data_IF_203743030170
#
_entry.id   IF_203743030170
#
_cell.length_a   1.000
_cell.length_b   1.000
_cell.length_c   1.000
_cell.angle_alpha   90.00
_cell.angle_beta   90.00
_cell.angle_gamma   90.00
#
_symmetry.space_group_name_H-M   'P 1'
#
loop_
_entity.id
_entity.type
_entity.pdbx_description
1 polymer ?
#
# COMPACT_ATOMS: atom_id res chain seq x y z
N UNK A 1 9.09 67.21 7.72
CA UNK A 1 9.38 65.34 7.78
C UNK A 1 8.16 65.02 7.59
N UNK A 2 7.54 64.12 6.63
CA UNK A 2 6.65 63.99 6.28
C UNK A 2 6.39 62.45 7.20
N UNK A 3 5.54 62.67 8.30
CA UNK A 3 4.96 61.18 8.60
C UNK A 3 4.00 60.48 8.06
N UNK A 4 3.87 58.92 7.87
CA UNK A 4 3.17 58.14 6.67
C UNK A 4 1.74 57.53 7.11
N UNK A 5 0.45 57.95 6.97
CA UNK A 5 -0.62 57.68 7.38
C UNK A 5 -0.67 56.09 7.20
N UNK A 6 -0.81 55.74 8.10
CA UNK A 6 -0.60 53.56 7.51
C UNK A 6 -1.65 54.04 6.48
N UNK A 7 -2.15 52.91 5.47
CA UNK A 7 -2.89 52.46 4.65
C UNK A 7 -3.90 51.99 5.51
N UNK A 8 -5.22 52.29 4.63
CA UNK A 8 -6.41 51.55 5.72
C UNK A 8 -6.07 49.84 5.47
N UNK A 9 -6.95 48.91 6.47
CA UNK A 9 -6.85 47.31 6.25
C UNK A 9 -7.25 47.27 4.71
N UNK A 10 -6.85 46.52 4.21
CA UNK A 10 -7.69 45.49 2.88
C UNK A 10 -8.90 44.69 3.60
N UNK A 11 -9.64 45.21 3.20
CA UNK A 11 -10.84 44.10 3.79
C UNK A 11 -10.77 43.07 3.19
N UNK A 12 -10.74 42.02 3.66
CA UNK A 12 -11.24 40.56 3.08
C UNK A 12 -11.90 40.61 2.62
N UNK A 13 -12.93 41.02 1.48
CA UNK A 13 -13.74 40.95 0.72
C UNK A 13 -13.37 39.37 0.44
N UNK A 14 -13.94 38.50 1.46
CA UNK A 14 -14.47 37.04 1.16
C UNK A 14 -15.52 37.46 -0.09
N UNK A 15 -14.97 36.67 -1.08
CA UNK A 15 -15.98 36.66 -1.82
C UNK A 15 -17.60 36.26 -1.79
N UNK A 16 -18.61 36.85 -1.81
CA UNK A 16 -19.53 35.98 -1.78
C UNK A 16 -19.77 35.07 -2.38
N UNK A 17 -19.61 33.89 -2.30
CA UNK A 17 -20.19 32.63 -3.37
C UNK A 17 -21.37 32.38 -3.71
N UNK A 18 -22.05 33.29 -3.60
CA UNK A 18 -23.62 33.06 -4.05
C UNK A 18 -23.93 32.63 -5.61
N UNK A 19 -23.50 33.75 -6.55
CA UNK A 19 -23.89 33.26 -7.41
C UNK A 19 -22.84 32.09 -8.44
N UNK A 20 -23.70 30.97 -8.34
CA UNK A 20 -23.58 30.14 -9.70
C UNK A 20 -22.89 29.83 -11.03
N UNK A 21 -23.37 31.09 -11.43
CA UNK A 21 -22.87 31.62 -12.31
C UNK A 21 -21.01 31.93 -12.56
N UNK A 22 -21.00 32.53 -11.43
CA UNK A 22 -19.24 33.10 -11.58
C UNK A 22 -18.74 31.46 -10.99
N UNK A 23 -19.15 30.56 -10.40
CA UNK A 23 -18.45 29.32 -10.37
C UNK A 23 -18.87 28.39 -11.59
N UNK A 24 -19.86 28.58 -12.61
CA UNK A 24 -19.51 28.18 -14.14
C UNK A 24 -18.63 29.21 -14.87
N UNK A 25 -18.46 30.34 -14.87
CA UNK A 25 -17.62 31.30 -15.54
C UNK A 25 -15.86 30.67 -15.23
N UNK A 26 -16.00 30.39 -13.57
CA UNK A 26 -14.88 29.80 -13.79
C UNK A 26 -14.33 28.41 -14.30
N UNK A 27 -15.27 27.63 -14.36
CA UNK A 27 -15.29 26.19 -14.72
C UNK A 27 -15.12 26.41 -16.57
N UNK A 28 -15.63 27.12 -17.13
CA UNK A 28 -15.54 27.43 -18.05
C UNK A 28 -14.30 27.72 -18.58
N UNK A 29 -13.50 28.50 -17.81
CA UNK A 29 -12.22 29.32 -17.99
C UNK A 29 -11.13 28.11 -17.56
N UNK A 30 -11.15 27.04 -16.97
CA UNK A 30 -10.43 26.03 -16.70
C UNK A 30 -10.55 24.58 -17.45
N UNK A 31 -11.76 24.49 -17.61
CA UNK A 31 -11.93 23.07 -18.33
C UNK A 31 -11.47 22.77 -19.58
N UNK A 32 -10.90 21.78 -19.53
CA UNK A 32 -10.30 21.05 -20.69
C UNK A 32 -11.13 21.02 -22.15
N UNK A 33 -10.13 21.59 -23.06
CA UNK A 33 -11.11 21.57 -24.29
C UNK A 33 -12.03 20.62 -24.91
N UNK A 34 -11.55 19.03 -24.47
CA UNK A 34 -12.63 18.30 -24.89
C UNK A 34 -13.69 18.20 -23.74
N UNK A 35 -14.18 18.75 -22.92
CA UNK A 35 -15.25 18.83 -21.96
C UNK A 35 -15.76 19.82 -22.70
N UNK A 36 -15.01 20.99 -23.22
CA UNK A 36 -16.10 22.20 -23.85
C UNK A 36 -16.38 21.95 -25.21
N UNK A 37 -15.92 20.77 -26.05
CA UNK A 37 -16.15 20.90 -26.95
C UNK A 37 -17.52 19.27 -27.07
N UNK A 38 -17.65 18.58 -25.88
CA UNK A 38 -18.96 17.37 -25.81
C UNK A 38 -20.10 17.56 -25.74
N UNK A 39 -21.07 17.20 -26.28
CA UNK A 39 -22.13 16.98 -26.71
C UNK A 39 -22.60 17.05 -24.77
N UNK A 40 -24.14 17.99 -25.01
CA UNK A 40 -24.59 17.69 -23.24
C UNK A 40 -24.98 16.35 -22.93
N UNK A 41 -25.59 15.79 -23.91
CA UNK A 41 -25.88 13.57 -23.71
C UNK A 41 -24.41 12.87 -23.21
N UNK A 42 -23.01 13.50 -23.92
CA UNK A 42 -21.86 12.85 -23.85
C UNK A 42 -21.26 13.22 -22.38
N UNK A 43 -21.61 14.50 -21.78
CA UNK A 43 -21.62 15.27 -20.48
C UNK A 43 -22.15 14.22 -19.39
N UNK A 44 -23.38 14.35 -19.81
CA UNK A 44 -24.52 13.31 -18.89
C UNK A 44 -24.14 12.05 -18.66
N UNK A 45 -23.80 11.52 -19.64
CA UNK A 45 -23.04 9.93 -19.65
C UNK A 45 -22.00 9.13 -19.12
N UNK A 46 -20.90 11.04 -18.97
CA UNK A 46 -19.73 10.95 -18.10
C UNK A 46 -20.45 11.09 -16.68
N UNK A 47 -20.83 12.03 -16.47
CA UNK A 47 -20.84 12.48 -15.00
C UNK A 47 -22.15 11.29 -14.49
N UNK A 48 -22.55 10.45 -15.14
CA UNK A 48 -23.95 9.33 -14.45
C UNK A 48 -22.69 8.89 -14.28
N UNK A 49 -21.59 7.89 -15.01
CA UNK A 49 -20.17 7.28 -15.11
C UNK A 49 -19.22 7.25 -13.76
N UNK A 50 -19.21 8.85 -13.35
CA UNK A 50 -18.01 9.20 -12.99
C UNK A 50 -18.76 9.26 -10.95
N UNK A 51 -19.68 9.60 -11.13
CA UNK A 51 -20.77 9.63 -9.81
C UNK A 51 -21.40 8.26 -9.70
N UNK A 52 -21.07 6.98 -10.30
CA UNK A 52 -21.29 5.42 -10.09
C UNK A 52 -20.22 5.12 -9.64
N UNK A 53 -19.05 5.44 -10.36
CA UNK A 53 -17.39 5.23 -9.84
C UNK A 53 -16.97 5.65 -8.43
N UNK A 54 -17.75 6.92 -8.59
CA UNK A 54 -17.19 7.79 -7.08
C UNK A 54 -17.79 6.49 -5.77
N UNK A 55 -19.65 6.80 -5.80
CA UNK A 55 -20.35 5.79 -5.38
C UNK A 55 -19.64 4.38 -4.84
N UNK A 56 -19.26 3.83 -5.52
CA UNK A 56 -18.51 2.31 -5.56
C UNK A 56 -17.39 2.49 -4.57
N UNK A 57 -16.50 3.90 -5.18
CA UNK A 57 -15.57 4.01 -4.60
C UNK A 57 -14.80 4.31 -3.32
N UNK A 58 -16.26 4.78 -2.41
CA UNK A 58 -16.39 5.00 -1.39
C UNK A 58 -17.10 4.10 -0.26
N UNK A 59 -17.93 3.48 -1.10
CA UNK A 59 -18.15 1.84 -0.38
C UNK A 59 -16.70 0.72 -0.26
N UNK A 60 -16.31 0.75 -1.27
CA UNK A 60 -14.32 0.10 -1.19
C UNK A 60 -13.88 0.42 0.00
N UNK A 61 -13.93 2.10 0.23
CA UNK A 61 -12.82 2.50 1.14
C UNK A 61 -13.29 2.07 2.28
N UNK A 62 -14.28 2.24 2.43
CA UNK A 62 -15.27 1.68 3.74
C UNK A 62 -15.37 0.56 3.98
N UNK A 63 -15.36 -0.19 3.19
CA UNK A 63 -14.41 -2.26 3.03
C UNK A 63 -13.27 -1.83 3.57
N UNK A 64 -12.45 -1.71 2.72
CA UNK A 64 -10.86 -1.86 3.15
C UNK A 64 -10.78 -1.52 4.45
N UNK A 65 -11.05 -0.32 4.58
CA UNK A 65 -10.61 0.90 6.46
C UNK A 65 -11.37 -0.35 7.66
N UNK A 66 -11.64 -1.20 7.38
CA UNK A 66 -11.67 -2.52 8.00
C UNK A 66 -10.83 -3.52 8.18
N UNK A 67 -10.17 -3.26 7.63
CA UNK A 67 -8.37 -4.05 7.70
C UNK A 67 -7.43 -3.08 8.32
N UNK A 68 -7.26 -3.90 9.17
CA UNK A 68 -5.86 -3.30 10.11
C UNK A 68 -4.49 -3.41 9.42
N UNK A 69 -3.88 -1.81 9.80
CA UNK A 69 -2.82 -1.89 9.28
C UNK A 69 -1.80 -2.88 9.45
N UNK A 70 -0.83 -3.46 9.12
CA UNK A 70 0.04 -4.74 9.19
C UNK A 70 0.71 -4.35 9.86
N UNK A 71 1.20 -3.14 10.49
CA UNK A 71 2.52 -2.64 11.48
C UNK A 71 1.66 -2.75 13.06
N UNK A 72 0.61 -2.15 13.27
CA UNK A 72 -0.15 -2.35 14.07
C UNK A 72 -0.80 -3.48 14.64
N UNK A 73 -1.26 -4.88 13.72
CA UNK A 73 -1.55 -5.63 13.70
C UNK A 73 -0.43 -6.37 14.25
N UNK A 74 0.39 -6.68 13.79
CA UNK A 74 2.11 -7.13 13.96
C UNK A 74 2.34 -6.95 15.36
N UNK A 75 2.60 -5.52 15.87
CA UNK A 75 3.00 -5.22 17.09
C UNK A 75 1.81 -5.49 18.40
N UNK A 76 0.84 -5.32 18.18
CA UNK A 76 -0.38 -6.11 19.02
C UNK A 76 0.14 -7.43 19.02
N UNK A 77 -0.10 -8.47 18.29
CA UNK A 77 0.24 -9.87 18.41
C UNK A 77 2.09 -10.01 19.22
N UNK A 78 2.63 -9.45 18.60
CA UNK A 78 4.54 -9.73 19.18
C UNK A 78 4.48 -9.23 20.64
N UNK A 79 3.68 -7.87 20.94
CA UNK A 79 3.61 -7.45 22.32
C UNK A 79 3.24 -8.53 22.86
N UNK A 80 1.73 -9.25 22.58
CA UNK A 80 1.66 -10.75 23.32
C UNK A 80 2.70 -11.52 23.92
N UNK A 81 3.09 -11.79 21.97
CA UNK A 81 4.13 -12.89 22.53
C UNK A 81 5.19 -12.73 23.38
N UNK A 82 5.84 -11.28 23.45
CA UNK A 82 6.67 -10.83 24.49
C UNK A 82 6.25 -11.08 25.47
N UNK A 83 5.09 -10.78 26.24
CA UNK A 83 5.02 -10.39 27.16
C UNK A 83 4.73 -11.88 28.02
N UNK A 84 4.12 -12.67 27.27
CA UNK A 84 3.94 -14.11 27.51
C UNK A 84 5.85 -14.88 27.51
N UNK A 85 7.24 -14.57 27.07
CA UNK A 85 8.32 -14.63 27.42
C UNK A 85 8.62 -13.89 28.42
N UNK A 86 8.44 -12.52 28.68
CA UNK A 86 8.98 -11.88 29.86
C UNK A 86 8.32 -11.49 30.85
N UNK A 87 7.32 -12.01 31.24
CA UNK A 87 5.70 -11.26 32.13
C UNK A 87 6.16 -9.96 32.02
N UNK A 88 6.31 -9.07 30.84
CA UNK A 88 6.18 -7.86 30.89
C UNK A 88 6.19 -7.40 29.48
N UNK A 89 5.58 -6.37 28.98
CA UNK A 89 5.09 -5.52 28.36
C UNK A 89 6.77 -4.79 27.28
N UNK A 90 7.04 -4.90 26.25
CA UNK A 90 7.93 -4.35 25.73
C UNK A 90 7.69 -3.14 24.78
N UNK A 91 8.24 -2.41 24.19
CA UNK A 91 8.05 -1.29 23.36
C UNK A 91 8.90 -2.05 22.04
N UNK A 92 8.12 -2.81 21.50
CA UNK A 92 8.83 -2.82 20.41
C UNK A 92 9.26 -2.02 19.09
N UNK A 93 8.32 -0.93 19.17
CA UNK A 93 8.67 0.26 18.27
C UNK A 93 10.07 0.90 18.50
N UNK A 94 10.62 0.53 19.88
CA UNK A 94 11.81 1.30 20.98
C UNK A 94 13.36 0.36 20.60
N UNK A 95 12.57 -0.59 20.45
CA UNK A 95 13.34 -2.25 20.99
C UNK A 95 14.57 -2.38 19.69
N UNK A 96 15.41 -2.84 19.67
CA UNK A 96 16.32 -3.42 18.30
C UNK A 96 16.20 -4.68 18.56
N UNK A 97 16.59 -4.93 17.51
CA UNK A 97 17.69 -6.94 17.47
C UNK A 97 18.67 -6.97 16.83
N UNK A 98 19.92 -6.89 17.82
CA UNK A 98 21.49 -6.82 18.12
C UNK A 98 21.69 -8.69 17.38
N UNK A 99 22.55 -8.71 15.92
CA UNK A 99 23.65 -9.85 15.80
C UNK A 99 24.23 -9.21 15.45
N UNK A 100 25.48 -10.60 16.31
CA UNK A 100 26.72 -10.60 16.16
C UNK A 100 27.13 -11.72 15.03
N UNK A 101 27.96 -11.58 14.15
CA UNK A 101 28.68 -12.39 12.68
C UNK A 101 30.24 -12.21 13.08
N UNK A 102 30.75 -12.98 12.31
CA UNK A 102 32.05 -13.42 11.72
C UNK A 102 32.46 -13.04 10.28
N UNK A 103 33.22 -12.23 9.90
CA UNK A 103 33.35 -12.33 8.55
C UNK A 103 34.79 -12.54 8.27
N UNK A 104 34.48 -13.66 7.45
CA UNK A 104 36.33 -13.89 7.34
C UNK A 104 36.67 -13.44 6.13
N UNK A 105 37.78 -12.82 6.20
CA UNK A 105 38.61 -11.72 4.75
C UNK A 105 39.80 -13.10 4.22
N UNK A 106 39.50 -13.47 3.26
CA UNK A 106 40.71 -14.12 2.83
C UNK A 106 41.40 -12.92 1.72
N UNK A 107 42.83 -13.25 2.25
CA UNK A 107 43.20 -12.59 1.37
C UNK A 107 43.44 -12.75 -0.08
N UNK A 108 43.36 -11.84 -1.21
CA UNK A 108 43.04 -11.57 -2.62
C UNK A 108 43.95 -12.30 -2.98
N UNK A 109 45.36 -12.50 -2.69
CA UNK A 109 46.29 -12.86 -3.21
C UNK A 109 47.02 -13.53 -2.17
N UNK A 110 47.39 -14.97 -2.39
CA UNK A 110 47.97 -15.88 -1.33
C UNK A 110 49.32 -15.61 -1.60
N UNK A 111 50.24 -14.98 -0.81
CA UNK A 111 51.77 -14.90 -0.90
C UNK A 111 52.62 -16.14 -0.42
N UNK A 112 51.94 -16.83 0.50
CA UNK A 112 52.62 -18.13 0.61
C UNK A 112 51.58 -18.94 1.02
N UNK A 113 52.03 -20.41 1.41
CA UNK A 113 51.47 -21.49 1.52
C UNK A 113 50.49 -21.64 2.83
N UNK A 114 50.91 -20.73 3.93
CA UNK A 114 50.33 -20.48 5.59
C UNK A 114 49.47 -19.18 5.57
N UNK A 115 49.10 -18.57 4.42
CA UNK A 115 48.18 -17.75 4.28
C UNK A 115 46.55 -18.13 4.92
N UNK A 116 46.67 -17.51 6.32
CA UNK A 116 45.70 -17.86 7.37
C UNK A 116 44.47 -16.85 6.86
N UNK A 117 43.54 -17.04 6.79
CA UNK A 117 42.41 -16.04 6.75
C UNK A 117 42.15 -15.25 8.09
N UNK A 118 41.63 -13.88 7.79
CA UNK A 118 41.38 -13.01 8.97
C UNK A 118 39.88 -12.67 9.29
N UNK A 119 39.77 -13.05 10.34
CA UNK A 119 38.57 -13.08 11.26
C UNK A 119 38.00 -11.78 11.87
N UNK A 120 37.10 -10.91 11.32
CA UNK A 120 36.87 -9.52 11.55
C UNK A 120 34.91 -10.19 11.93
N UNK A 121 35.06 -9.72 14.14
CA UNK A 121 33.41 -9.57 14.09
C UNK A 121 33.08 -8.37 13.74
N UNK A 122 31.61 -8.27 13.43
CA UNK A 122 30.79 -7.04 13.59
C UNK A 122 29.67 -7.81 14.13
N UNK A 123 28.64 -6.75 13.87
CA UNK A 123 27.42 -6.07 14.66
C UNK A 123 26.48 -5.68 13.77
N UNK A 124 25.58 -5.99 13.62
CA UNK A 124 24.36 -5.65 12.77
C UNK A 124 22.41 -4.92 14.10
N UNK A 125 22.95 -4.05 14.07
CA UNK A 125 21.27 -3.85 14.64
C UNK A 125 20.36 -2.95 13.52
N UNK A 126 19.11 -3.63 14.04
CA UNK A 126 17.70 -3.27 13.41
C UNK A 126 16.84 -2.86 13.93
N UNK A 127 15.97 -2.46 13.23
CA UNK A 127 14.93 -2.77 14.51
C UNK A 127 13.87 -3.30 15.03
N UNK A 128 13.41 -3.83 15.72
CA UNK A 128 12.87 -5.06 16.30
C UNK A 128 12.10 -5.46 15.17
N UNK A 129 10.56 -4.41 15.01
CA UNK A 129 9.18 -4.47 14.56
C UNK A 129 9.87 -5.57 12.83
N UNK A 130 10.90 -4.77 12.46
CA UNK A 130 11.20 -4.98 11.14
C UNK A 130 12.14 -6.47 10.97
N UNK A 131 12.68 -6.69 12.41
CA UNK A 131 13.26 -8.35 11.95
C UNK A 131 12.24 -8.89 12.23
N UNK A 132 11.35 -9.28 12.49
CA UNK A 132 9.58 -9.62 12.91
C UNK A 132 9.57 -9.92 12.21
N UNK A 133 8.91 -8.66 11.72
CA UNK A 133 7.93 -8.98 9.88
C UNK A 133 8.81 -9.85 8.66
N UNK A 134 9.87 -10.43 8.85
CA UNK A 134 11.04 -10.62 8.20
C UNK A 134 10.86 -11.95 8.27
N UNK A 135 10.26 -12.51 9.53
CA UNK A 135 10.28 -14.07 9.51
C UNK A 135 11.37 -14.76 10.09
N UNK A 136 11.61 -15.74 10.80
CA UNK A 136 12.15 -16.69 11.10
C UNK A 136 12.67 -17.83 9.99
N UNK A 137 14.06 -17.85 9.52
CA UNK A 137 14.08 -19.24 9.15
C UNK A 137 14.29 -20.72 10.12
N UNK A 138 14.56 -22.11 9.62
CA UNK A 138 14.40 -23.11 10.33
C UNK A 138 15.64 -22.67 11.23
N UNK A 139 16.88 -22.51 10.23
CA UNK A 139 17.87 -22.56 11.30
C UNK A 139 18.31 -21.48 11.77
N UNK A 140 17.76 -20.47 11.93
CA UNK A 140 17.43 -19.53 12.95
C UNK A 140 17.00 -19.96 14.33
N UNK A 141 16.35 -20.67 14.36
CA UNK A 141 15.34 -21.30 15.42
C UNK A 141 16.61 -22.72 16.15
N UNK A 142 17.63 -22.86 15.62
CA UNK A 142 18.78 -23.64 16.35
C UNK A 142 19.66 -22.97 17.52
N UNK A 143 19.67 -23.48 18.20
CA UNK A 143 20.63 -22.75 19.53
C UNK A 143 21.82 -22.82 19.29
N UNK A 144 22.32 -22.98 17.92
CA UNK A 144 23.77 -22.37 17.51
C UNK A 144 23.93 -21.69 16.54
N UNK A 145 23.18 -21.26 16.09
CA UNK A 145 22.84 -20.14 15.33
C UNK A 145 23.14 -18.56 15.40
N UNK A 146 23.19 -18.20 16.76
CA UNK A 146 23.06 -16.76 17.17
C UNK A 146 24.77 -17.02 17.82
N UNK A 147 25.39 -16.15 17.18
CA UNK A 147 26.66 -15.63 18.39
C UNK A 147 26.17 -15.07 19.72
N UNK A 148 27.02 -15.53 20.79
CA UNK A 148 26.77 -15.03 22.39
C UNK A 148 26.71 -13.48 22.09
N UNK A 149 25.82 -12.75 22.86
CA UNK A 149 25.78 -11.27 22.60
C UNK A 149 24.45 -11.10 21.78
N UNK A 150 23.86 -11.82 20.90
CA UNK A 150 22.63 -11.18 20.06
C UNK A 150 21.49 -11.40 20.67
N UNK A 151 20.16 -10.69 20.36
CA UNK A 151 19.24 -10.50 20.85
C UNK A 151 18.39 -9.57 20.85
N UNK A 152 17.42 -9.56 21.69
CA UNK A 152 16.52 -8.16 21.68
C UNK A 152 17.44 -6.90 22.44
N UNK A 153 17.23 -5.99 22.04
CA UNK A 153 17.86 -5.01 22.87
C UNK A 153 16.72 -4.02 22.58
N UNK A 154 16.44 -3.50 24.32
CA UNK A 154 15.72 -2.16 24.90
C UNK A 154 16.24 -1.36 25.42
N UNK A 155 16.11 -0.09 24.89
CA UNK A 155 16.85 1.26 25.70
C UNK A 155 18.41 0.63 26.12
N UNK A 156 19.23 0.30 25.18
CA UNK A 156 20.73 -0.37 25.03
C UNK A 156 21.13 -1.25 26.11
N UNK A 157 19.76 -1.96 26.58
CA UNK A 157 20.21 -3.41 27.24
C UNK A 157 19.57 -4.30 26.99
N UNK A 158 20.31 -5.63 27.06
CA UNK A 158 19.87 -7.04 26.17
C UNK A 158 18.74 -7.23 27.19
N UNK A 159 18.00 -7.83 26.42
CA UNK A 159 17.02 -8.32 27.50
C UNK A 159 17.04 -9.99 27.37
N UNK A 160 16.87 -10.43 28.85
CA UNK A 160 17.42 -12.02 29.30
C UNK A 160 16.26 -13.07 28.40
N UNK A 161 16.41 -12.81 27.06
CA UNK A 161 15.87 -13.79 26.27
C UNK A 161 16.71 -14.20 25.16
N UNK A 162 16.47 -15.76 24.92
CA UNK A 162 17.41 -16.38 23.69
C UNK A 162 16.93 -16.06 22.59
N UNK A 163 17.94 -15.84 21.43
CA UNK A 163 17.44 -15.78 20.44
C UNK A 163 16.81 -16.45 19.50
N UNK A 164 17.23 -17.33 19.59
CA UNK A 164 16.38 -18.71 19.12
C UNK A 164 15.18 -19.53 19.65
N UNK A 165 14.96 -18.58 20.69
CA UNK A 165 13.93 -19.26 21.18
C UNK A 165 12.77 -18.28 20.86
N UNK A 166 13.55 -16.80 20.78
CA UNK A 166 12.10 -16.14 20.14
C UNK A 166 12.02 -16.15 18.55
N UNK A 167 12.82 -16.95 17.95
CA UNK A 167 12.65 -16.82 16.84
C UNK A 167 11.63 -18.11 15.99
N UNK A 168 12.24 -19.43 16.91
CA UNK A 168 11.27 -20.87 16.86
C UNK A 168 9.24 -19.75 17.26
N UNK A 169 9.25 -18.99 18.53
CA UNK A 169 8.00 -18.19 19.04
C UNK A 169 7.54 -17.47 18.13
N UNK A 170 8.19 -16.58 17.41
CA UNK A 170 7.86 -16.05 16.11
C UNK A 170 7.32 -16.97 15.19
N UNK A 171 7.70 -17.99 14.56
CA UNK A 171 7.78 -18.91 13.23
C UNK A 171 6.40 -20.16 14.27
N UNK A 172 6.20 -20.29 15.57
CA UNK A 172 5.07 -21.00 15.55
C UNK A 172 3.59 -19.58 15.31
N UNK A 173 3.89 -18.87 16.10
CA UNK A 173 2.81 -17.63 16.01
C UNK A 173 2.53 -17.80 14.59
N UNK A 174 2.62 -17.10 13.50
CA UNK A 174 3.03 -17.15 12.04
C UNK A 174 2.29 -15.98 11.61
N UNK A 175 2.98 -14.80 12.16
CA UNK A 175 1.79 -13.66 12.52
C UNK A 175 1.51 -13.58 10.68
N UNK A 176 2.36 -13.47 9.70
CA UNK A 176 2.10 -13.40 8.41
C UNK A 176 1.03 -13.99 8.03
N UNK A 177 0.65 -15.37 8.34
CA UNK A 177 -0.77 -16.35 8.41
C UNK A 177 -1.62 -15.89 8.80
N UNK A 178 -1.64 -15.11 10.17
CA UNK A 178 -2.69 -14.80 10.82
C UNK A 178 -3.33 -13.65 10.00
N UNK A 179 -2.27 -12.50 9.68
CA UNK A 179 -2.37 -11.37 8.52
C UNK A 179 -3.14 -11.46 7.69
N UNK A 180 -2.74 -12.85 6.85
CA UNK A 180 -3.80 -13.46 5.80
C UNK A 180 -5.07 -13.70 5.84
N UNK A 181 -5.18 -14.35 7.24
CA UNK A 181 -6.53 -14.99 7.64
C UNK A 181 -7.59 -13.84 8.21
N UNK A 182 -6.47 -12.61 8.56
CA UNK A 182 -7.69 -11.33 8.83
C UNK A 182 -8.24 -10.57 7.52
N UNK A 183 -7.20 -10.76 6.66
CA UNK A 183 -7.79 -9.66 5.28
C UNK A 183 -8.92 -10.76 4.97
N UNK A 184 -8.55 -12.23 4.61
CA UNK A 184 -9.14 -13.05 4.23
C UNK A 184 -10.98 -13.08 4.73
N UNK A 185 -10.59 -13.10 6.31
CA UNK A 185 -12.16 -12.72 7.08
C UNK A 185 -12.80 -11.56 6.32
N UNK A 186 -12.22 -10.61 6.30
CA UNK A 186 -12.73 -9.19 5.86
C UNK A 186 -13.07 -8.99 4.15
N UNK A 187 -12.73 -9.73 3.47
CA UNK A 187 -12.76 -9.95 2.24
C UNK A 187 -13.63 -10.90 1.76
N UNK A 188 -13.41 -12.04 2.30
CA UNK A 188 -14.52 -13.49 2.44
C UNK A 188 -15.25 -13.98 3.41
N UNK A 189 -15.77 -13.14 3.92
CA UNK A 189 -17.07 -13.41 4.95
C UNK A 189 -17.40 -15.19 5.06
N UNK A 190 -17.04 -15.98 6.13
CA UNK A 190 -17.82 -17.09 6.24
C UNK A 190 -19.19 -17.12 5.75
N UNK A 191 -19.92 -16.07 5.89
CA UNK A 191 -21.60 -16.12 5.36
C UNK A 191 -21.41 -15.68 3.76
N UNK A 192 -22.45 -16.53 3.31
CA UNK A 192 -22.51 -16.63 1.96
C UNK A 192 -23.17 -15.44 1.43
N UNK A 193 -23.78 -14.97 1.69
CA UNK A 193 -24.35 -13.56 1.53
C UNK A 193 -23.95 -12.51 1.61
N UNK A 194 -23.39 -12.40 2.45
CA UNK A 194 -22.16 -10.87 3.19
C UNK A 194 -21.11 -11.55 2.20
N UNK A 195 -20.24 -12.59 1.42
CA UNK A 195 -19.43 -12.81 0.73
C UNK A 195 -20.09 -12.46 -0.78
N UNK A 196 -20.86 -12.74 -1.17
CA UNK A 196 -21.58 -12.19 -2.42
C UNK A 196 -21.89 -10.67 -2.46
N UNK A 197 -22.31 -10.30 -1.60
CA UNK A 197 -22.13 -8.46 -1.61
C UNK A 197 -21.25 -8.21 -1.45
N UNK A 198 -19.77 -8.49 -0.92
CA UNK A 198 -18.28 -7.97 -1.31
C UNK A 198 -17.96 -7.75 -2.09
N UNK A 199 -18.32 -9.08 -3.04
CA UNK A 199 -17.72 -9.82 -4.27
C UNK A 199 -18.36 -9.14 -5.24
N UNK A 200 -19.87 -8.89 -5.58
CA UNK A 200 -20.25 -8.02 -6.35
C UNK A 200 -20.17 -6.37 -6.01
N UNK A 201 -19.48 -6.05 -4.97
CA UNK A 201 -19.46 -4.42 -4.56
C UNK A 201 -17.79 -4.28 -5.40
N UNK A 202 -16.88 -5.29 -5.17
CA UNK A 202 -16.11 -5.07 -5.80
C UNK A 202 -15.59 -5.27 -7.63
N UNK A 203 -16.09 -6.41 -7.72
CA UNK A 203 -16.61 -6.22 -9.27
C UNK A 203 -17.27 -5.44 -10.00
N UNK A 204 -18.61 -5.09 -9.51
CA UNK A 204 -19.36 -3.38 -9.44
C UNK A 204 -18.42 -2.40 -9.68
N UNK A 205 -17.58 -2.14 -8.58
CA UNK A 205 -16.33 -1.07 -8.70
C UNK A 205 -15.20 -0.99 -9.71
N UNK A 206 -14.83 -2.33 -9.94
CA UNK A 206 -14.15 -2.77 -11.37
C UNK A 206 -14.38 -2.01 -12.58
N UNK A 207 -16.27 -2.19 -12.79
CA UNK A 207 -17.01 -1.82 -13.57
C UNK A 207 -17.13 -0.90 -13.78
N UNK A 208 -17.43 -0.02 -12.97
CA UNK A 208 -17.27 1.22 -13.00
C UNK A 208 -16.43 2.40 -13.40
N UNK A 209 -15.28 1.85 -12.86
CA UNK A 209 -13.77 2.48 -13.21
C UNK A 209 -13.61 2.33 -14.81
N UNK A 210 -13.81 1.11 -14.91
CA UNK A 210 -13.57 0.96 -16.12
C UNK A 210 -14.66 1.50 -17.43
N UNK A 211 -15.91 2.26 -16.96
CA UNK A 211 -17.04 2.49 -17.95
C UNK A 211 -16.45 4.06 -17.84
N UNK A 212 -16.41 4.36 -16.54
CA UNK A 212 -15.72 5.81 -16.47
C UNK A 212 -14.37 6.32 -17.13
N UNK A 213 -13.48 5.37 -17.55
CA UNK A 213 -12.70 5.87 -18.30
C UNK A 213 -12.54 5.27 -19.39
N UNK A 214 -13.43 4.99 -20.08
CA UNK A 214 -13.72 4.14 -21.78
C UNK A 214 -14.77 5.72 -21.64
N UNK A 215 -15.57 6.13 -21.29
CA UNK A 215 -16.32 7.70 -21.26
C UNK A 215 -15.24 8.44 -21.47
N UNK A 216 -14.39 8.82 -20.76
CA UNK A 216 -13.12 9.64 -20.80
C UNK A 216 -12.18 9.96 -21.67
N UNK A 217 -11.95 8.53 -22.05
CA UNK A 217 -10.77 8.56 -23.21
C UNK A 217 -11.64 8.49 -24.95
N UNK A 218 -12.94 8.09 -24.45
CA UNK A 218 -13.66 8.52 -25.76
C UNK A 218 -13.90 9.86 -25.87
N UNK A 219 -13.85 11.17 -24.69
CA UNK A 219 -13.96 12.12 -25.00
C UNK A 219 -13.18 13.09 -25.64
N UNK A 220 -11.93 12.66 -25.35
CA UNK A 220 -10.55 12.78 -25.43
C UNK A 220 -9.95 12.60 -26.51
N UNK A 221 -11.15 11.86 -27.40
CA UNK A 221 -10.53 11.18 -28.64
C UNK A 221 -9.50 10.04 -29.15
N UNK A 222 -9.25 9.42 -27.54
CA UNK A 222 -8.00 8.34 -27.58
C UNK A 222 -9.28 7.65 -28.13
N UNK A 223 -10.33 7.08 -27.91
CA UNK A 223 -10.86 6.06 -28.33
C UNK A 223 -12.49 6.73 -29.48
N UNK A 224 -12.28 5.53 -30.36
CA UNK A 224 -13.58 5.93 -31.79
C UNK A 224 -14.58 5.46 -30.63
N UNK A 225 -15.84 5.71 -31.62
CA UNK A 225 -17.15 5.55 -30.95
C UNK A 225 -17.45 3.69 -31.56
N UNK A 226 -17.03 3.58 -31.72
CA UNK A 226 -16.50 1.88 -32.48
C UNK A 226 -16.33 1.30 -30.69
N UNK A 227 -15.52 1.46 -30.50
CA UNK A 227 -14.56 1.23 -29.47
C UNK A 227 -15.08 1.34 -28.00
N UNK A 228 -15.73 2.41 -27.96
CA UNK A 228 -16.72 2.98 -26.99
C UNK A 228 -17.97 1.77 -27.13
N UNK A 229 -18.57 1.68 -27.94
CA UNK A 229 -19.67 0.67 -28.28
C UNK A 229 -19.63 -0.94 -27.91
N UNK A 230 -18.09 -1.06 -28.30
CA UNK A 230 -17.34 -2.29 -27.75
C UNK A 230 -17.54 -2.95 -26.16
N UNK A 231 -16.86 -0.98 -25.48
CA UNK A 231 -16.38 -1.39 -24.07
C UNK A 231 -17.91 -1.55 -23.44
N UNK A 232 -19.09 -1.02 -23.62
CA UNK A 232 -20.38 -1.24 -23.11
C UNK A 232 -20.49 -2.20 -23.35
N UNK A 233 -20.82 -3.24 -25.00
CA UNK A 233 -21.29 -4.34 -25.07
C UNK A 233 -20.94 -5.53 -24.17
N UNK A 234 -19.56 -5.43 -23.46
CA UNK A 234 -19.01 -6.01 -22.47
C UNK A 234 -20.11 -6.04 -21.17
N UNK A 235 -20.96 -5.19 -21.02
CA UNK A 235 -21.55 -4.89 -19.43
C UNK A 235 -22.96 -5.86 -20.02
N UNK A 236 -23.47 -6.26 -21.17
CA UNK A 236 -24.30 -6.54 -21.57
C UNK A 236 -24.26 -8.12 -22.24
N UNK A 237 -23.30 -9.20 -21.82
CA UNK A 237 -23.01 -10.12 -22.18
C UNK A 237 -23.12 -10.37 -23.69
N UNK A 238 -23.31 -9.38 -24.46
CA UNK A 238 -24.15 -9.70 -26.00
C UNK A 238 -22.38 -9.66 -26.59
N UNK A 239 -20.95 -9.51 -26.36
CA UNK A 239 -20.28 -10.35 -27.02
C UNK A 239 -20.40 -12.22 -26.84
N UNK A 240 -20.51 -12.63 -28.05
CA UNK A 240 -20.83 -13.95 -28.83
C UNK A 240 -19.95 -14.64 -28.49
N UNK A 241 -18.66 -14.47 -27.48
CA UNK A 241 -17.43 -15.03 -27.41
C UNK A 241 -17.72 -15.91 -26.03
N UNK A 242 -17.94 -17.15 -25.93
CA UNK A 242 -18.81 -18.33 -25.23
C UNK A 242 -18.03 -17.88 -23.84
N UNK A 243 -18.69 -17.61 -22.34
CA UNK A 243 -18.10 -17.65 -20.95
C UNK A 243 -16.49 -17.48 -20.91
N UNK A 244 -15.93 -16.36 -20.76
CA UNK A 244 -14.62 -15.82 -20.69
C UNK A 244 -14.89 -15.93 -18.88
N UNK A 245 -14.71 -16.49 -18.13
CA UNK A 245 -14.15 -15.82 -16.74
C UNK A 245 -13.73 -14.80 -16.88
N UNK A 246 -14.54 -13.94 -16.24
CA UNK A 246 -13.50 -12.54 -15.79
C UNK A 246 -12.50 -12.66 -14.75
N UNK A 247 -10.66 -13.18 -15.60
CA UNK A 247 -10.22 -13.27 -14.87
C UNK A 247 -9.89 -11.64 -14.64
N UNK A 248 -9.66 -11.17 -13.15
CA UNK A 248 -9.25 -9.99 -13.01
C UNK A 248 -8.24 -9.75 -13.58
N UNK A 249 -7.41 -8.85 -14.26
CA UNK A 249 -6.06 -8.47 -14.92
C UNK A 249 -6.39 -7.56 -14.16
N UNK A 250 -5.35 -7.07 -12.86
CA UNK A 250 -4.50 -5.90 -12.89
C UNK A 250 -3.66 -5.64 -13.50
N UNK A 251 -3.98 -4.76 -14.63
CA UNK A 251 -3.18 -3.82 -15.43
C UNK A 251 -3.37 -2.51 -14.50
N UNK A 252 -2.82 -1.90 -13.78
CA UNK A 252 -2.06 -0.76 -13.30
C UNK A 252 -1.53 -0.11 -14.78
N UNK A 253 -2.76 0.64 -15.62
CA UNK A 253 -2.14 1.67 -15.92
C UNK A 253 -2.45 2.49 -16.11
N UNK A 254 -1.55 3.20 -14.98
CA UNK A 254 -1.26 4.78 -14.80
C UNK A 254 -0.10 5.20 -15.47
N UNK A 255 -0.81 5.99 -16.44
CA UNK A 255 -0.33 6.90 -17.91
C UNK A 255 -0.28 8.18 -17.35
N UNK A 256 -0.07 8.85 -16.71
CA UNK A 256 0.53 10.54 -17.06
C UNK A 256 1.14 11.06 -16.04
N UNK A 257 2.76 11.11 -15.92
CA UNK A 257 3.59 11.88 -16.44
C UNK A 257 3.85 11.89 -14.46
N UNK A 258 5.63 11.36 -14.30
CA UNK A 258 6.81 11.85 -13.67
C UNK A 258 7.89 10.60 -14.14
N UNK A 259 8.72 11.70 -14.49
CA UNK A 259 10.27 10.77 -15.07
C UNK A 259 11.19 10.41 -14.14
N UNK A 260 11.17 9.35 -13.36
CA UNK A 260 12.40 9.13 -12.98
C UNK A 260 13.33 7.67 -12.77
N UNK A 261 13.94 7.92 -14.23
CA UNK A 261 15.02 6.54 -14.56
C UNK A 261 15.34 6.34 -13.16
N UNK A 262 15.52 4.87 -13.27
CA UNK A 262 16.91 4.13 -12.29
C UNK A 262 16.97 3.17 -13.13
N UNK A 263 18.53 3.37 -13.32
CA UNK A 263 19.49 2.26 -14.51
C UNK A 263 18.95 0.72 -13.42
N UNK A 264 19.00 0.16 -14.11
CA UNK A 264 19.36 -1.25 -14.03
C UNK A 264 20.58 -1.68 -14.42
N UNK A 265 21.88 -1.91 -13.97
CA UNK A 265 22.84 -2.79 -14.74
C UNK A 265 23.06 -4.05 -13.61
N UNK A 266 23.51 -5.13 -14.19
CA UNK A 266 23.40 -6.42 -13.35
C UNK A 266 24.73 -6.88 -12.55
#
# INVERSE_FOLDING_TARGET
MSELTPPPPIAAVQPDLDDGTEINRFICTIAPHWIKSATAEQLDHLHASLSRYHSSHVAIEQLLSAIEPADTFAVSHYGALFNELLGRDIDIAKSEWLEFGLHVEQPPVRITDVDLPGFRRYSKSQDLLRRLLQGFETAQCDDSFYYPGSGVVENGELLPLEPERVAARCRQADIGKRYLEHIDGVIYPVDPDSRYQRLALLSGAQRDLFFANAYCSYLQGELDEHALKMCLDVDSGSLGYGELPCAVFLSMSSASCWPMRWCSRP
#
